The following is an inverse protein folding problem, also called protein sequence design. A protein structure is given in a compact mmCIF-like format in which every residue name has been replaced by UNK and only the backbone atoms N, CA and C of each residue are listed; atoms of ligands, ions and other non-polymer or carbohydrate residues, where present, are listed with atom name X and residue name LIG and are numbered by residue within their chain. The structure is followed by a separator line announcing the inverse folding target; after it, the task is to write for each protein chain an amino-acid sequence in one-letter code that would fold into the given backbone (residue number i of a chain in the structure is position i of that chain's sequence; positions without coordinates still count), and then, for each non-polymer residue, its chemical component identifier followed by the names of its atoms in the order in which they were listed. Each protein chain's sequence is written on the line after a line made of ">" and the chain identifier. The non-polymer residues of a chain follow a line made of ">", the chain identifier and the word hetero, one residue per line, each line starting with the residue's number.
data_IF_466104891599
#
_entry.id   IF_466104891599
#
_cell.length_a   1.000
_cell.length_b   1.000
_cell.length_c   1.000
_cell.angle_alpha   90.00
_cell.angle_beta   90.00
_cell.angle_gamma   90.00
#
_symmetry.space_group_name_H-M   'P 1'
#
loop_
_entity.id
_entity.type
_entity.pdbx_description
1 polymer ?
#
# COMPACT_ATOMS: atom_id res chain seq x y z
N UNK A 1 -10.18 19.22 -1.54
CA UNK A 1 -9.34 17.77 -1.34
C UNK A 1 -9.45 17.20 -2.49
N UNK A 2 -7.97 16.32 -1.99
CA UNK A 2 -7.08 15.31 -3.64
C UNK A 2 -8.19 14.37 -4.16
N UNK A 3 -7.63 14.00 -5.45
CA UNK A 3 -8.62 12.50 -5.81
C UNK A 3 -7.67 11.62 -5.34
N UNK A 4 -8.35 10.24 -5.54
CA UNK A 4 -8.09 8.63 -4.86
C UNK A 4 -6.61 8.53 -5.64
N UNK A 5 -5.83 7.46 -5.45
CA UNK A 5 -4.58 7.08 -6.61
C UNK A 5 -5.50 5.91 -7.49
N UNK A 6 -4.81 5.70 -8.10
CA UNK A 6 -5.49 4.91 -9.79
C UNK A 6 -4.51 4.02 -9.72
N UNK A 7 -4.77 3.43 -10.82
CA UNK A 7 -4.04 2.27 -11.91
C UNK A 7 -2.66 1.18 -10.68
N UNK A 8 -3.03 1.04 -8.88
CA UNK A 8 -2.60 0.49 -8.44
C UNK A 8 -1.93 -0.57 -8.63
N UNK A 9 -0.58 -1.05 -8.81
CA UNK A 9 -0.16 -2.47 -8.96
C UNK A 9 0.76 -3.07 -7.75
N UNK A 10 0.56 -4.10 -7.39
CA UNK A 10 1.10 -4.83 -6.11
C UNK A 10 1.71 -5.95 -6.59
N UNK A 11 3.39 -5.66 -6.33
CA UNK A 11 4.45 -7.19 -6.57
C UNK A 11 5.22 -7.43 -5.28
N UNK A 12 5.76 -8.34 -5.57
CA UNK A 12 6.60 -9.16 -4.77
C UNK A 12 7.69 -9.22 -5.33
N UNK A 13 8.66 -8.57 -4.14
CA UNK A 13 10.02 -8.76 -4.79
C UNK A 13 11.30 -9.15 -3.44
N UNK A 14 12.43 -9.76 -4.02
CA UNK A 14 13.18 -10.05 -2.85
C UNK A 14 14.61 -8.77 -3.23
N UNK A 15 14.40 -8.64 -1.71
CA UNK A 15 15.81 -7.41 -1.94
C UNK A 15 17.00 -8.50 -0.56
N UNK A 16 17.87 -8.28 -1.71
CA UNK A 16 18.50 -9.37 -0.86
C UNK A 16 18.27 -10.79 -0.10
N UNK A 17 18.38 -10.72 1.45
CA UNK A 17 17.29 -11.67 1.66
C UNK A 17 15.92 -11.53 2.53
N UNK A 18 15.76 -10.22 2.10
CA UNK A 18 14.11 -9.69 2.18
C UNK A 18 13.65 -9.91 1.35
N UNK A 19 11.90 -10.61 1.62
CA UNK A 19 11.02 -10.55 0.81
C UNK A 19 10.23 -9.20 0.92
N UNK A 20 9.69 -8.11 -0.41
CA UNK A 20 9.35 -6.70 -0.02
C UNK A 20 8.08 -7.10 -0.99
N UNK A 21 6.57 -6.82 0.01
CA UNK A 21 5.76 -6.06 -0.83
C UNK A 21 5.58 -4.81 -1.34
N UNK A 22 5.80 -4.69 -2.69
CA UNK A 22 6.05 -3.17 -3.35
C UNK A 22 4.55 -2.74 -3.87
N UNK A 23 4.06 -1.81 -4.10
CA UNK A 23 2.85 -0.91 -4.36
C UNK A 23 2.86 0.63 -4.92
N UNK A 24 3.11 0.24 -6.59
CA UNK A 24 3.38 1.66 -7.22
C UNK A 24 1.74 1.89 -7.62
N UNK A 25 1.64 3.34 -7.68
CA UNK A 25 0.06 3.97 -8.11
C UNK A 25 0.35 5.04 -8.68
N UNK A 26 -0.20 5.45 -9.48
CA UNK A 26 -0.60 6.92 -10.49
C UNK A 26 -1.59 7.78 -9.24
N UNK A 27 -0.82 8.34 -9.24
CA UNK A 27 -1.10 10.20 -8.39
C UNK A 27 -2.43 10.37 -9.18
N UNK A 28 -3.53 10.93 -8.07
CA UNK A 28 -4.81 11.31 -8.58
C UNK A 28 -4.75 12.77 -8.49
N UNK A 29 -5.69 13.66 -9.19
CA UNK A 29 -5.63 15.13 -9.12
C UNK A 29 -5.48 15.83 -8.10
N UNK A 30 -4.39 16.62 -7.86
CA UNK A 30 -4.10 17.43 -6.89
C UNK A 30 -4.34 18.46 -6.56
N UNK A 31 -5.25 18.84 -7.19
CA UNK A 31 -6.13 20.39 -7.09
C UNK A 31 -4.95 22.12 -7.25
N UNK A 32 -4.05 21.36 -7.84
CA UNK A 32 -2.40 22.36 -7.38
C UNK A 32 -2.09 22.44 -6.03
N UNK A 33 -1.76 21.79 -5.21
CA UNK A 33 -1.39 21.45 -4.37
C UNK A 33 -0.45 20.44 -4.31
N UNK A 34 0.74 20.17 -3.21
CA UNK A 34 1.41 19.71 -2.61
C UNK A 34 0.65 17.86 -2.19
N UNK A 35 0.84 17.14 -2.96
CA UNK A 35 0.31 15.87 -1.75
C UNK A 35 1.30 15.13 -1.70
N UNK A 36 0.74 14.45 -0.13
CA UNK A 36 1.45 13.33 0.47
C UNK A 36 0.49 11.89 0.42
N UNK A 37 1.27 10.63 0.10
CA UNK A 37 0.08 9.53 0.08
C UNK A 37 0.56 8.57 1.34
N UNK A 38 -0.65 7.96 1.36
CA UNK A 38 -0.86 6.52 2.87
C UNK A 38 -1.08 5.49 1.80
N UNK A 39 -0.46 4.20 2.66
CA UNK A 39 -1.03 3.22 2.05
C UNK A 39 -1.14 2.67 3.77
N UNK A 40 -2.38 1.73 4.07
CA UNK A 40 -2.66 0.81 5.38
C UNK A 40 -2.87 -0.69 4.48
N UNK A 41 -2.36 -1.45 5.68
CA UNK A 41 -2.43 -2.81 5.71
C UNK A 41 -3.38 -3.49 6.63
N UNK A 42 -4.56 -3.78 6.39
CA UNK A 42 -5.61 -4.48 7.70
C UNK A 42 -5.36 -6.10 7.20
N UNK A 43 -5.42 -6.49 8.61
CA UNK A 43 -5.72 -7.90 8.57
C UNK A 43 -6.98 -8.06 8.27
N UNK A 44 -7.31 -9.37 7.07
CA UNK A 44 -8.68 -9.37 6.69
C UNK A 44 -9.90 -9.95 7.72
N UNK A 45 -9.39 -10.86 8.98
CA UNK A 45 -9.78 -11.39 9.52
C UNK A 45 -10.50 -10.62 11.12
N UNK A 46 -9.40 -9.54 11.23
CA UNK A 46 -9.85 -8.94 12.66
C UNK A 46 -10.00 -7.42 12.19
N UNK A 47 -9.91 -7.17 11.15
CA UNK A 47 -9.70 -5.68 10.55
C UNK A 47 -8.37 -4.60 11.29
N UNK A 48 -7.38 -5.48 12.05
CA UNK A 48 -6.21 -4.91 12.72
C UNK A 48 -5.33 -4.27 11.61
N UNK A 49 -5.15 -2.70 12.02
CA UNK A 49 -4.29 -2.24 10.95
C UNK A 49 -2.80 -2.76 11.41
N UNK A 50 -1.88 -3.46 10.80
CA UNK A 50 -0.78 -3.93 10.68
C UNK A 50 0.67 -3.13 10.05
N UNK A 51 0.31 -2.71 9.14
CA UNK A 51 0.74 -1.58 8.42
C UNK A 51 0.18 -0.39 7.98
N UNK A 52 0.98 1.18 8.63
CA UNK A 52 0.64 2.59 7.77
C UNK A 52 1.72 3.04 7.59
N UNK A 53 1.76 3.50 6.29
CA UNK A 53 3.22 4.01 5.60
C UNK A 53 2.75 5.03 4.59
N UNK A 54 3.64 5.67 4.08
CA UNK A 54 3.69 7.24 3.75
C UNK A 54 4.85 7.05 2.05
N UNK A 55 3.80 7.72 1.17
CA UNK A 55 5.02 8.23 0.01
C UNK A 55 5.02 9.37 0.12
N UNK A 56 6.12 10.73 -0.72
CA UNK A 56 6.16 11.77 -0.32
C UNK A 56 6.72 12.07 -1.87
N UNK A 57 6.39 10.60 -3.27
CA UNK A 57 6.89 10.98 -4.36
C UNK A 57 5.32 11.62 -5.42
N UNK A 58 5.56 12.70 -5.80
CA UNK A 58 4.45 12.96 -6.20
C UNK A 58 3.63 12.53 -7.21
N UNK A 59 4.87 12.05 -8.40
CA UNK A 59 4.42 11.92 -9.88
C UNK A 59 4.08 9.72 -9.57
N UNK A 60 4.36 9.52 -9.11
CA UNK A 60 3.91 8.06 -9.03
C UNK A 60 4.50 7.69 -7.48
N UNK A 61 3.38 7.30 -6.33
CA UNK A 61 3.58 6.86 -5.15
C UNK A 61 4.39 5.47 -5.25
N UNK A 62 5.22 5.18 -4.55
CA UNK A 62 5.54 3.94 -4.44
C UNK A 62 5.75 3.31 -2.80
N UNK A 63 4.76 2.14 -2.24
CA UNK A 63 4.90 1.81 -0.91
C UNK A 63 5.72 0.57 -0.89
N UNK A 64 6.66 0.50 0.22
CA UNK A 64 7.41 -1.04 0.54
C UNK A 64 7.18 -1.40 1.85
N UNK A 65 6.70 -2.67 1.60
CA UNK A 65 6.65 -3.06 3.07
C UNK A 65 7.20 -4.34 3.25
N UNK A 66 7.70 -4.79 4.09
CA UNK A 66 8.49 -6.06 4.26
C UNK A 66 7.24 -7.26 4.85
N UNK A 67 7.69 -8.10 4.14
CA UNK A 67 6.40 -9.22 4.01
C UNK A 67 6.69 -9.73 5.59
N UNK A 68 7.96 -9.56 6.60
CA UNK A 68 7.97 -9.75 7.92
C UNK A 68 7.16 -9.16 8.48
N UNK A 69 6.37 -7.99 8.08
CA UNK A 69 5.45 -7.05 8.99
C UNK A 69 4.71 -7.53 8.87
N UNK A 70 4.03 -8.41 8.54
CA UNK A 70 2.63 -8.93 7.84
C UNK A 70 2.84 -9.94 8.63
N UNK A 71 3.28 -10.86 8.92
CA UNK A 71 3.34 -12.28 9.64
C UNK A 71 3.06 -11.82 10.57
N UNK A 72 2.28 -12.84 11.55
CA UNK A 72 1.77 -14.44 10.98
C UNK A 72 0.84 -14.10 9.89
N UNK A 73 0.18 -13.08 9.92
CA UNK A 73 -1.11 -13.40 9.28
C UNK A 73 -1.12 -13.43 7.64
N UNK A 74 -1.65 -13.82 6.94
CA UNK A 74 -1.45 -14.03 5.58
C UNK A 74 -2.52 -13.42 4.87
N UNK A 75 -3.49 -12.88 5.30
CA UNK A 75 -4.74 -12.37 4.12
C UNK A 75 -5.28 -11.02 5.01
N UNK A 76 -5.08 -10.23 4.03
CA UNK A 76 -4.86 -8.90 4.06
C UNK A 76 -6.15 -7.70 2.83
N UNK A 77 -5.95 -6.84 2.95
CA UNK A 77 -6.74 -5.54 2.04
C UNK A 77 -6.26 -4.66 2.54
N UNK A 78 -5.39 -3.61 1.59
CA UNK A 78 -4.77 -2.45 1.59
C UNK A 78 -5.92 -1.66 1.42
N UNK A 79 -5.59 -0.54 1.57
CA UNK A 79 -6.17 1.11 1.70
C UNK A 79 -5.28 1.87 1.21
N UNK A 80 -5.15 2.93 0.29
CA UNK A 80 -4.25 3.84 -0.52
C UNK A 80 -5.09 5.76 -0.55
N UNK A 81 -4.53 6.56 -0.09
CA UNK A 81 -5.15 7.78 -0.09
C UNK A 81 -4.12 9.01 -0.14
N UNK A 82 -4.37 9.87 -0.97
CA UNK A 82 -4.09 11.16 -1.31
C UNK A 82 -4.06 12.12 0.02
N UNK A 83 -3.32 12.84 0.27
CA UNK A 83 -3.39 13.92 1.68
C UNK A 83 -2.55 15.02 1.18
N UNK A 84 -3.41 16.44 1.10
CA UNK A 84 -3.05 17.97 0.80
C UNK A 84 -3.61 18.81 1.95
N UNK A 85 -3.16 19.96 1.90
CA UNK A 85 -3.66 20.78 3.27
C UNK A 85 -5.10 21.15 2.99
N UNK A 86 -5.94 20.89 1.90
CA UNK A 86 -7.75 20.63 1.59
C UNK A 86 -8.41 19.14 2.18
N UNK A 87 -7.37 18.22 2.74
CA UNK A 87 -7.48 17.05 3.60
C UNK A 87 -7.46 16.14 2.54
N UNK A 88 -8.23 15.07 3.01
CA UNK A 88 -7.88 13.38 2.27
C UNK A 88 -8.77 13.23 1.25
N UNK A 89 -8.43 12.29 -0.09
CA UNK A 89 -9.33 11.93 -0.91
C UNK A 89 -9.97 10.75 -0.10
N UNK A 90 -11.19 10.56 -1.56
CA UNK A 90 -11.38 9.20 -1.09
C UNK A 90 -10.47 8.08 -0.85
N UNK A 91 -10.60 6.63 -0.22
CA UNK A 91 -9.98 5.58 -0.47
C UNK A 91 -9.93 4.40 -1.51
N UNK A 92 -8.64 4.41 -2.33
CA UNK A 92 -8.53 3.29 -3.26
C UNK A 92 -8.06 1.99 -2.46
N UNK A 93 -9.37 1.24 -2.72
CA UNK A 93 -9.32 -0.04 -1.81
C UNK A 93 -8.67 -1.53 -3.05
N UNK A 94 -7.44 -2.00 -2.53
CA UNK A 94 -6.94 -3.02 -3.18
C UNK A 94 -7.24 -4.41 -2.19
N UNK A 95 -8.37 -5.01 -2.90
CA UNK A 95 -8.47 -6.28 -2.14
C UNK A 95 -7.44 -7.25 -2.09
N UNK A 96 -7.97 -8.30 -1.68
CA UNK A 96 -7.40 -10.27 -1.75
C UNK A 96 -5.74 -10.53 -1.92
N UNK A 97 -5.26 -9.61 -0.62
CA UNK A 97 -3.85 -10.28 -1.08
C UNK A 97 -3.84 -11.08 0.00
N UNK A 98 -3.46 -12.32 -1.14
CA UNK A 98 -2.82 -13.64 -0.24
C UNK A 98 -1.58 -13.55 -0.19
N UNK A 99 -1.05 -13.90 1.35
CA UNK A 99 0.65 -13.76 1.23
C UNK A 99 0.69 -15.37 1.16
N UNK A 100 1.80 -15.68 0.22
CA UNK A 100 1.85 -16.89 0.05
C UNK A 100 2.71 -17.36 1.04
N UNK A 101 2.86 -18.38 1.99
CA UNK A 101 3.88 -19.30 2.60
C UNK A 101 4.80 -19.51 1.86
N UNK A 102 6.21 -19.04 2.09
CA UNK A 102 7.47 -19.76 1.50
C UNK A 102 8.08 -20.80 2.16
N UNK A 103 6.61 -22.10 2.02
CA UNK A 103 6.76 -23.07 2.13
C UNK A 103 7.17 -23.89 0.97
N UNK A 104 8.94 -24.17 1.11
CA UNK A 104 9.26 -25.36 0.68
C UNK A 104 8.96 -25.75 -0.82
N UNK A 105 9.22 -25.06 -1.78
CA UNK A 105 9.72 -25.78 -2.86
C UNK A 105 10.79 -26.84 -2.70
N UNK A 106 10.74 -27.99 -2.09
CA UNK A 106 10.62 -29.47 -1.97
C UNK A 106 11.20 -30.09 -3.49
#
# INVERSE_FOLDING_TARGET
>A
KPSPLNNCTIKASLNQSSEILEIECVAGYDGGLKQDFRLEAYEAGTNSLRVNTTSIIPESPIFRIPIADLLPATHFYLIAYAVNAKGRSEVSLLEDIMLRDSGKQT
#
